data_IF_067904495498
#
_entry.id   IF_067904495498
#
_cell.length_a   1.000
_cell.length_b   1.000
_cell.length_c   1.000
_cell.angle_alpha   90.00
_cell.angle_beta   90.00
_cell.angle_gamma   90.00
#
_symmetry.space_group_name_H-M   'P 1'
#
loop_
_entity.id
_entity.type
_entity.pdbx_description
1 polymer ?
#
# COMPACT_ATOMS: atom_id res chain seq x y z
N UNK A 1 -4.79 64.26 -6.99
CA UNK A 1 -4.30 62.92 -6.99
C UNK A 1 -4.53 62.87 -5.71
N UNK A 2 -3.97 62.00 -4.97
CA UNK A 2 -3.80 62.12 -3.13
C UNK A 2 -2.09 61.30 -3.77
N UNK A 3 -1.66 62.33 -2.68
CA UNK A 3 -0.01 62.23 -2.24
C UNK A 3 0.14 61.36 -1.05
N UNK A 4 1.35 60.57 -1.25
CA UNK A 4 1.16 60.15 0.17
C UNK A 4 1.65 60.70 1.21
N UNK A 5 0.90 60.90 2.60
CA UNK A 5 1.93 61.58 3.69
C UNK A 5 2.68 60.37 4.70
N UNK A 6 3.07 60.95 5.32
CA UNK A 6 3.70 60.17 6.46
C UNK A 6 5.08 58.81 6.40
N UNK A 7 5.30 59.37 5.04
CA UNK A 7 6.06 58.43 3.71
C UNK A 7 7.37 58.05 5.17
N UNK A 8 7.82 56.59 5.37
CA UNK A 8 9.02 55.83 6.51
C UNK A 8 9.79 55.67 5.72
N UNK A 9 11.05 55.60 5.13
CA UNK A 9 11.96 54.64 4.73
C UNK A 9 13.30 54.74 5.25
N UNK A 10 13.55 53.94 6.40
CA UNK A 10 14.29 53.56 7.43
C UNK A 10 14.96 51.82 7.19
N UNK A 11 15.92 51.58 7.92
CA UNK A 11 16.99 50.27 7.83
C UNK A 11 17.05 49.97 7.11
N UNK A 12 17.17 50.09 5.74
CA UNK A 12 17.62 50.10 4.34
C UNK A 12 19.37 50.23 3.91
N UNK A 13 19.59 49.74 2.73
CA UNK A 13 20.70 49.31 2.17
C UNK A 13 20.68 50.00 0.87
N UNK A 14 20.45 51.43 0.76
CA UNK A 14 20.28 51.89 -0.19
C UNK A 14 21.48 52.29 -1.34
N UNK A 15 21.97 51.44 -1.85
CA UNK A 15 23.16 51.30 -2.59
C UNK A 15 23.01 50.83 -4.35
N UNK A 16 24.29 51.41 -4.90
CA UNK A 16 24.29 51.12 -6.91
C UNK A 16 23.16 51.90 -7.36
N UNK A 17 22.38 52.71 -7.03
CA UNK A 17 21.79 53.62 -7.74
C UNK A 17 22.15 54.88 -8.95
N UNK A 18 23.17 54.71 -8.60
CA UNK A 18 24.24 55.43 -10.08
C UNK A 18 24.16 56.82 -10.13
N UNK A 19 22.42 57.18 -9.29
CA UNK A 19 22.22 58.77 -9.29
C UNK A 19 21.46 59.06 -8.37
N UNK A 20 20.09 58.89 -8.07
CA UNK A 20 19.31 59.48 -6.83
C UNK A 20 19.20 58.15 -5.86
N UNK A 21 19.69 58.12 -4.96
CA UNK A 21 18.90 56.53 -3.76
C UNK A 21 17.70 56.91 -3.13
N UNK A 22 17.20 57.83 -3.29
CA UNK A 22 15.65 59.19 -3.05
C UNK A 22 15.70 60.11 -3.85
N UNK A 23 13.85 59.99 -4.32
CA UNK A 23 13.89 61.00 -5.40
C UNK A 23 12.36 60.83 -4.80
N UNK A 24 12.33 62.45 -4.39
CA UNK A 24 10.88 62.99 -3.52
C UNK A 24 10.42 64.25 -4.09
N UNK A 25 9.13 63.73 -4.95
CA UNK A 25 8.76 64.70 -5.95
C UNK A 25 8.66 66.21 -5.17
N UNK A 26 8.27 67.31 -5.55
CA UNK A 26 7.92 69.00 -5.10
C UNK A 26 6.46 68.39 -4.50
N UNK A 27 5.52 67.81 -5.13
CA UNK A 27 4.24 67.72 -4.65
C UNK A 27 3.81 66.93 -3.18
N UNK A 28 5.39 65.93 -2.62
CA UNK A 28 5.11 65.63 -1.43
C UNK A 28 4.94 67.24 -0.30
N UNK A 29 4.26 66.95 0.38
CA UNK A 29 4.57 68.64 1.04
C UNK A 29 4.69 68.17 2.40
N UNK A 30 4.92 67.27 2.54
CA UNK A 30 5.52 66.60 3.76
C UNK A 30 6.40 65.97 4.07
N UNK A 31 7.57 65.74 4.89
CA UNK A 31 9.50 65.43 4.85
C UNK A 31 9.10 64.13 4.65
N UNK A 32 9.58 63.12 3.87
CA UNK A 32 10.09 62.21 4.20
C UNK A 32 10.37 61.54 5.30
N UNK A 33 10.42 60.62 5.93
CA UNK A 33 11.64 60.12 6.92
C UNK A 33 12.53 59.11 6.07
N UNK A 34 13.58 59.37 6.11
CA UNK A 34 14.40 58.34 5.69
C UNK A 34 16.03 58.19 6.33
N UNK A 35 16.12 58.52 7.31
CA UNK A 35 16.77 58.47 8.77
C UNK A 35 17.39 56.79 8.51
N UNK A 36 18.54 56.29 9.22
CA UNK A 36 18.61 55.31 9.57
C UNK A 36 18.72 54.38 8.37
N UNK A 37 19.09 55.07 7.56
CA UNK A 37 19.35 53.64 5.90
C UNK A 37 20.97 54.19 5.68
N UNK A 38 21.72 53.54 5.15
CA UNK A 38 23.17 52.81 4.28
C UNK A 38 22.54 53.48 3.29
N UNK A 39 23.78 54.04 2.97
CA UNK A 39 24.09 55.26 1.47
C UNK A 39 24.87 54.39 0.05
N UNK A 40 25.31 53.61 0.93
CA UNK A 40 26.93 52.75 0.29
C UNK A 40 27.88 53.63 0.64
N UNK A 41 27.64 54.83 1.26
CA UNK A 41 29.19 55.06 1.88
C UNK A 41 28.85 55.79 3.23
N UNK A 42 30.20 55.83 4.55
CA UNK A 42 29.97 56.05 5.69
C UNK A 42 29.85 57.55 5.45
N UNK A 43 30.38 58.13 4.45
CA UNK A 43 30.30 60.03 4.33
C UNK A 43 28.51 60.02 4.10
N UNK A 44 28.12 59.23 4.15
CA UNK A 44 26.00 59.71 4.17
C UNK A 44 26.22 59.89 2.28
N UNK A 45 24.69 59.51 1.77
CA UNK A 45 24.47 60.36 0.78
C UNK A 45 24.96 61.71 0.22
N UNK A 46 24.59 62.26 -0.87
CA UNK A 46 25.24 63.14 -1.70
C UNK A 46 23.69 64.00 -1.92
N UNK A 47 24.12 64.94 -0.55
CA UNK A 47 22.90 66.31 -0.80
C UNK A 47 23.55 67.43 -1.01
N UNK A 48 22.95 68.63 -2.73
CA UNK A 48 24.02 69.56 -2.96
C UNK A 48 23.96 71.04 -1.61
N UNK A 49 22.93 70.94 -0.64
CA UNK A 49 22.89 71.66 0.29
C UNK A 49 23.25 70.91 1.83
N UNK A 50 22.64 70.22 2.43
CA UNK A 50 22.69 69.24 3.05
C UNK A 50 24.48 68.81 4.06
N UNK A 51 24.43 68.02 2.75
CA UNK A 51 25.47 67.03 2.61
C UNK A 51 26.59 66.63 1.54
N UNK A 52 27.12 68.30 0.98
CA UNK A 52 27.79 68.25 0.12
C UNK A 52 28.88 67.15 -0.65
N UNK A 53 29.76 67.10 0.93
CA UNK A 53 30.50 66.02 0.31
C UNK A 53 30.12 64.76 0.84
N UNK A 54 28.91 64.41 1.35
CA UNK A 54 28.51 63.02 0.93
C UNK A 54 28.52 62.37 -0.26
N UNK A 55 29.32 60.74 -0.03
CA UNK A 55 29.53 60.24 -1.42
C UNK A 55 28.94 59.01 -1.77
N UNK A 56 28.01 58.47 -1.02
CA UNK A 56 26.65 57.34 -0.90
C UNK A 56 25.94 58.00 -2.06
N UNK A 57 24.86 57.41 -1.99
CA UNK A 57 24.01 57.58 -3.39
C UNK A 57 23.02 58.63 -3.17
N UNK A 58 22.73 59.32 -4.48
CA UNK A 58 22.07 61.44 -3.85
C UNK A 58 20.72 61.01 -3.00
N UNK A 59 20.42 61.84 -2.75
CA UNK A 59 19.16 61.98 -2.17
C UNK A 59 18.70 63.33 -2.52
N UNK A 60 17.48 63.78 -3.48
CA UNK A 60 16.82 64.84 -4.02
C UNK A 60 15.11 65.36 -3.22
N UNK A 61 14.81 66.15 -3.09
CA UNK A 61 13.58 66.59 -2.65
C UNK A 61 13.68 66.84 -1.15
N UNK A 62 12.42 66.73 -0.17
CA UNK A 62 12.42 67.09 0.54
C UNK A 62 12.28 65.74 1.98
N UNK A 63 13.58 65.03 1.95
CA UNK A 63 13.75 63.74 2.63
C UNK A 63 14.75 63.72 4.21
N UNK A 64 14.41 63.60 5.32
CA UNK A 64 15.51 63.67 6.65
C UNK A 64 16.28 62.51 6.29
N UNK A 65 17.72 62.51 5.94
CA UNK A 65 18.51 61.33 5.53
C UNK A 65 18.92 61.70 7.12
N UNK A 66 19.06 62.49 7.96
CA UNK A 66 20.45 62.55 9.14
C UNK A 66 19.26 61.92 10.62
N UNK A 67 20.23 61.03 11.40
CA UNK A 67 21.26 60.46 10.97
C UNK A 67 21.63 59.24 9.83
N UNK A 68 22.44 59.07 9.41
CA UNK A 68 22.56 57.69 7.93
C UNK A 68 23.21 56.72 8.87
N UNK A 69 23.30 55.71 8.81
CA UNK A 69 24.05 54.22 9.28
C UNK A 69 25.47 54.79 8.13
N UNK A 70 27.09 54.43 9.67
CA UNK A 70 27.70 54.13 8.58
C UNK A 70 28.72 52.95 7.91
N UNK A 71 27.77 52.16 8.40
CA UNK A 71 28.03 50.89 7.88
C UNK A 71 26.50 50.35 7.00
N UNK A 72 27.05 49.01 5.47
CA UNK A 72 26.02 48.53 5.53
C UNK A 72 24.71 47.81 6.33
N UNK A 73 23.76 47.86 6.77
CA UNK A 73 22.71 47.08 7.53
C UNK A 73 22.92 45.88 7.27
N UNK A 74 23.52 45.16 8.20
CA UNK A 74 23.15 43.45 7.80
C UNK A 74 22.37 43.43 8.44
N UNK A 75 21.03 42.42 8.37
CA UNK A 75 20.09 41.97 9.15
C UNK A 75 20.71 40.99 10.17
N UNK A 76 19.78 41.23 11.69
CA UNK A 76 20.25 40.33 12.47
C UNK A 76 20.19 38.67 12.20
N UNK A 77 21.63 37.76 12.21
CA UNK A 77 21.43 36.35 12.13
C UNK A 77 20.45 35.77 12.89
N UNK A 78 19.61 35.00 12.09
CA UNK A 78 18.65 34.40 12.36
C UNK A 78 19.09 32.96 12.69
N UNK A 79 18.85 31.94 13.50
CA UNK A 79 19.34 30.90 13.50
C UNK A 79 18.12 29.78 13.76
N UNK A 80 17.59 28.57 13.05
CA UNK A 80 16.47 28.38 13.04
C UNK A 80 16.32 26.86 11.99
N UNK A 81 16.19 25.80 12.85
CA UNK A 81 16.14 24.56 11.86
C UNK A 81 15.18 23.80 12.46
N UNK A 82 14.52 22.96 11.65
CA UNK A 82 13.04 22.96 11.58
C UNK A 82 13.04 21.05 11.10
N UNK A 83 12.68 20.43 11.93
CA UNK A 83 12.14 19.24 11.36
C UNK A 83 10.94 19.53 10.37
N UNK A 84 10.23 19.15 9.31
CA UNK A 84 9.44 19.62 8.64
C UNK A 84 8.29 17.97 8.42
N UNK A 85 8.94 17.08 8.20
CA UNK A 85 8.29 16.17 8.09
C UNK A 85 8.80 14.55 8.42
N UNK A 86 8.38 13.34 9.12
CA UNK A 86 8.75 12.26 9.43
C UNK A 86 7.94 11.31 7.99
N UNK A 87 8.33 10.69 7.43
CA UNK A 87 7.33 9.71 6.73
C UNK A 87 8.30 8.25 6.61
N UNK A 88 7.12 7.90 7.58
CA UNK A 88 7.32 5.66 7.54
C UNK A 88 6.26 5.43 7.47
N UNK A 89 6.34 4.04 6.80
CA UNK A 89 5.43 3.20 6.97
C UNK A 89 4.47 3.57 8.52
N UNK A 90 3.45 2.72 8.56
CA UNK A 90 2.55 3.05 9.73
C UNK A 90 2.17 1.70 10.21
N UNK A 91 2.33 0.69 9.52
CA UNK A 91 2.21 -0.44 9.86
C UNK A 91 3.30 -1.41 9.33
N UNK A 92 4.10 -2.06 10.58
CA UNK A 92 5.63 -2.49 10.85
C UNK A 92 5.43 -4.24 10.90
N UNK A 93 6.17 -4.63 10.12
CA UNK A 93 6.51 -6.02 10.46
C UNK A 93 7.72 -6.30 10.99
N UNK A 94 7.63 -6.81 12.74
CA UNK A 94 8.92 -7.02 13.40
C UNK A 94 10.11 -8.39 12.52
N UNK A 95 11.03 -7.34 12.72
CA UNK A 95 11.67 -8.32 11.98
C UNK A 95 12.58 -7.70 10.10
N UNK A 96 11.94 -7.14 9.85
CA UNK A 96 11.99 -6.28 8.55
C UNK A 96 12.93 -5.12 9.00
N UNK A 97 13.59 -4.34 7.62
CA UNK A 97 14.13 -2.93 7.75
C UNK A 97 13.52 -2.23 7.49
N UNK A 98 13.20 -1.28 7.67
CA UNK A 98 12.33 0.22 7.15
C UNK A 98 12.85 1.44 7.47
N UNK A 99 12.84 1.54 6.06
CA UNK A 99 13.51 3.34 5.73
C UNK A 99 12.02 4.14 6.38
N UNK A 100 13.23 5.03 6.86
CA UNK A 100 12.34 6.02 7.46
C UNK A 100 12.73 7.90 6.61
N UNK A 101 12.28 8.54 6.09
CA UNK A 101 12.26 9.63 5.29
C UNK A 101 12.34 11.11 6.41
N UNK A 102 13.43 11.82 6.63
CA UNK A 102 13.30 12.99 7.21
C UNK A 102 13.33 14.17 6.65
N UNK A 103 12.47 15.27 6.33
CA UNK A 103 12.56 16.05 5.99
C UNK A 103 13.29 17.57 7.08
N UNK A 104 14.19 18.21 6.91
CA UNK A 104 14.45 19.02 7.35
C UNK A 104 14.62 20.47 6.60
N UNK A 105 14.54 21.63 7.17
CA UNK A 105 14.61 22.70 6.80
C UNK A 105 15.45 23.70 7.39
N UNK A 106 16.23 24.17 6.89
CA UNK A 106 16.76 26.11 7.70
C UNK A 106 16.10 26.73 7.33
N UNK A 107 15.36 27.45 8.14
CA UNK A 107 14.24 28.29 8.39
C UNK A 107 14.94 30.09 8.75
N UNK A 108 16.04 29.68 9.08
CA UNK A 108 17.36 30.44 9.20
C UNK A 108 17.54 31.27 8.34
N UNK A 109 18.66 32.59 8.53
CA UNK A 109 19.25 33.29 7.85
C UNK A 109 20.91 32.99 7.28
N UNK A 110 21.20 32.38 8.46
CA UNK A 110 22.84 31.88 8.30
C UNK A 110 22.92 30.32 7.63
N UNK A 111 23.65 30.15 7.33
CA UNK A 111 24.62 28.66 7.16
C UNK A 111 24.45 27.80 8.47
N UNK A 112 23.91 26.61 8.73
CA UNK A 112 23.86 25.65 9.80
C UNK A 112 24.55 24.48 9.98
N UNK A 113 25.30 23.76 10.68
CA UNK A 113 25.94 22.38 10.86
C UNK A 113 25.04 21.91 12.08
N UNK A 114 24.48 20.57 12.13
CA UNK A 114 23.43 20.18 13.09
C UNK A 114 23.69 18.73 13.16
N UNK A 115 22.90 18.11 13.80
CA UNK A 115 23.22 16.19 13.84
C UNK A 115 21.26 16.33 14.12
N UNK A 116 20.60 15.50 13.52
CA UNK A 116 19.79 14.52 13.29
C UNK A 116 19.67 13.62 13.67
N UNK A 117 18.72 13.20 14.28
CA UNK A 117 18.91 12.03 15.55
C UNK A 117 16.90 11.20 15.12
N UNK A 118 17.36 10.13 15.04
CA UNK A 118 15.98 9.48 14.87
C UNK A 118 15.80 8.41 16.00
N UNK A 119 14.66 8.37 16.73
CA UNK A 119 14.32 7.33 17.93
C UNK A 119 12.84 6.53 17.09
N UNK A 120 13.03 5.72 18.14
CA UNK A 120 11.56 4.70 18.40
C UNK A 120 11.75 4.70 19.67
N UNK A 121 10.40 5.80 19.95
CA UNK A 121 10.11 5.95 21.67
C UNK A 121 11.25 6.47 22.29
N UNK A 122 12.17 5.99 23.13
CA UNK A 122 13.87 6.47 23.82
C UNK A 122 14.86 6.30 23.04
N UNK A 123 14.30 5.05 21.86
CA UNK A 123 16.26 4.25 21.90
C UNK A 123 16.28 4.99 20.56
N UNK A 124 17.92 5.34 20.14
CA UNK A 124 17.96 5.84 19.36
C UNK A 124 18.60 4.17 18.29
N UNK A 125 18.13 5.42 16.91
CA UNK A 125 18.01 4.56 16.08
C UNK A 125 19.19 4.63 15.03
N UNK A 126 19.83 5.95 14.54
CA UNK A 126 20.76 6.37 14.12
C UNK A 126 20.59 7.77 14.34
N UNK A 127 21.59 8.93 13.85
CA UNK A 127 22.39 10.05 13.97
C UNK A 127 23.34 10.56 12.82
N UNK A 128 22.95 11.47 11.99
CA UNK A 128 23.42 11.95 10.68
C UNK A 128 24.09 13.33 10.63
N UNK A 129 25.07 13.90 10.71
CA UNK A 129 25.27 15.48 10.81
C UNK A 129 25.05 15.52 9.37
N UNK A 130 24.35 16.91 9.38
CA UNK A 130 24.10 17.67 8.01
C UNK A 130 25.41 19.13 8.38
N UNK A 131 25.90 19.77 7.16
CA UNK A 131 26.49 20.19 6.87
C UNK A 131 26.80 21.49 5.95
N UNK A 132 26.93 22.96 6.94
CA UNK A 132 26.85 24.20 5.74
C UNK A 132 25.54 23.94 5.01
N UNK A 133 24.35 23.73 5.42
CA UNK A 133 22.60 23.64 5.41
C UNK A 133 22.95 25.10 4.83
N UNK A 134 22.27 25.30 3.63
CA UNK A 134 22.18 26.62 3.63
C UNK A 134 20.72 27.42 3.75
N UNK A 135 20.65 29.21 3.70
CA UNK A 135 19.12 29.60 4.09
C UNK A 135 18.28 28.86 3.73
N UNK A 136 17.11 28.71 4.32
CA UNK A 136 15.68 28.39 3.53
C UNK A 136 16.41 27.46 2.63
N UNK A 137 17.08 26.56 2.30
CA UNK A 137 17.44 24.87 1.91
C UNK A 137 16.10 24.18 2.82
N UNK A 138 15.34 22.72 2.12
CA UNK A 138 14.68 21.79 2.57
C UNK A 138 15.77 20.80 2.19
N UNK A 139 16.10 19.46 3.10
CA UNK A 139 16.74 18.24 2.66
C UNK A 139 15.97 17.25 3.23
N UNK A 140 16.38 16.26 2.86
CA UNK A 140 15.90 14.66 2.95
C UNK A 140 16.91 14.00 3.43
N UNK A 141 16.37 13.47 4.61
CA UNK A 141 17.74 12.10 5.51
C UNK A 141 17.07 11.10 5.60
N UNK A 142 17.66 9.78 4.57
CA UNK A 142 16.91 8.66 4.71
C UNK A 142 17.36 7.66 6.12
N UNK A 143 17.05 7.71 6.81
CA UNK A 143 17.31 5.98 8.45
C UNK A 143 17.06 4.83 7.91
N UNK A 144 17.65 4.21 8.40
CA UNK A 144 17.46 2.68 8.19
C UNK A 144 16.75 1.85 9.67
N UNK A 145 15.90 1.93 9.93
CA UNK A 145 15.59 1.14 11.18
C UNK A 145 15.23 -0.87 11.65
N UNK A 146 16.13 -0.96 12.28
CA UNK A 146 15.88 -2.70 12.04
C UNK A 146 14.84 -3.04 13.12
N UNK A 147 13.97 -4.00 12.59
CA UNK A 147 13.36 -4.12 13.43
C UNK A 147 13.10 -5.73 14.16
N UNK A 148 14.40 -5.93 14.05
CA UNK A 148 14.67 -7.62 14.70
C UNK A 148 14.35 -7.76 16.60
N UNK A 149 14.84 -6.45 17.02
CA UNK A 149 15.00 -7.10 18.19
C UNK A 149 13.69 -6.00 19.21
N UNK A 150 12.58 -5.38 18.36
CA UNK A 150 11.23 -4.82 18.79
C UNK A 150 10.31 -5.71 19.13
N UNK A 151 10.05 -5.66 20.37
CA UNK A 151 8.57 -6.47 20.93
C UNK A 151 7.60 -6.06 20.05
N UNK A 152 6.77 -7.67 19.04
CA UNK A 152 5.70 -7.26 18.10
C UNK A 152 4.18 -6.59 19.17
N UNK A 153 3.00 -6.21 18.76
CA UNK A 153 2.03 -5.92 19.19
C UNK A 153 1.74 -4.48 19.96
N UNK A 154 2.84 -3.22 19.71
CA UNK A 154 2.63 -2.47 19.99
C UNK A 154 3.13 -1.35 18.80
N UNK A 155 2.32 0.08 19.99
CA UNK A 155 2.36 1.51 18.78
C UNK A 155 3.60 2.14 19.70
N UNK A 156 4.33 2.54 18.66
CA UNK A 156 5.58 2.99 18.85
C UNK A 156 5.81 4.20 18.09
N UNK A 157 6.40 5.29 19.03
CA UNK A 157 6.71 6.43 18.45
C UNK A 157 7.78 6.65 17.78
N UNK A 158 7.80 7.04 16.60
CA UNK A 158 9.30 7.39 15.98
C UNK A 158 9.60 8.81 15.62
N UNK A 159 10.56 9.30 16.42
CA UNK A 159 10.55 10.89 16.80
C UNK A 159 12.31 11.37 15.74
N UNK A 160 11.90 12.44 14.84
CA UNK A 160 12.98 12.85 14.64
C UNK A 160 13.76 14.29 15.35
N UNK A 161 14.63 14.09 15.78
CA UNK A 161 15.05 15.62 16.27
C UNK A 161 16.18 16.37 15.36
N UNK A 162 16.09 17.33 15.17
CA UNK A 162 17.26 17.97 14.99
C UNK A 162 18.30 18.83 15.91
N UNK A 163 19.77 18.55 16.33
CA UNK A 163 20.52 18.95 17.44
C UNK A 163 19.90 20.86 17.16
N UNK A 164 19.76 21.78 18.04
CA UNK A 164 19.76 23.26 18.47
C UNK A 164 21.00 23.64 18.03
N UNK A 165 21.29 24.68 17.23
CA UNK A 165 22.33 25.43 17.01
C UNK A 165 22.34 26.61 17.67
N UNK A 166 23.77 27.14 18.10
CA UNK A 166 23.90 27.97 18.90
C UNK A 166 23.13 29.55 18.83
N UNK A 167 22.54 30.37 19.25
CA UNK A 167 21.38 31.08 19.13
C UNK A 167 20.37 31.11 18.23
N UNK A 168 19.38 29.73 18.24
CA UNK A 168 18.25 29.45 17.63
C UNK A 168 17.22 29.66 19.13
N UNK A 169 16.54 30.26 18.87
CA UNK A 169 15.13 30.39 20.19
C UNK A 169 14.13 29.61 19.47
N UNK A 170 14.03 29.65 18.49
CA UNK A 170 12.44 28.86 18.16
C UNK A 170 13.02 27.09 18.28
N UNK A 171 12.41 26.35 19.27
CA UNK A 171 13.18 24.90 19.49
C UNK A 171 12.01 23.88 19.21
N UNK A 172 10.91 24.91 19.08
CA UNK A 172 9.57 23.89 19.00
C UNK A 172 8.95 22.85 18.42
N UNK A 173 9.48 22.90 16.99
CA UNK A 173 9.83 22.60 15.47
C UNK A 173 11.05 21.50 15.27
N UNK A 174 12.06 21.84 16.11
CA UNK A 174 13.03 20.85 15.98
C UNK A 174 12.64 19.50 16.02
N UNK A 175 11.62 19.10 16.22
CA UNK A 175 11.60 17.55 16.83
C UNK A 175 10.22 17.48 16.27
N UNK A 176 9.79 16.15 15.60
CA UNK A 176 8.73 15.47 15.18
C UNK A 176 8.45 14.38 14.86
N UNK A 177 7.19 14.15 15.31
CA UNK A 177 7.10 12.36 15.71
C UNK A 177 5.71 11.76 14.61
N UNK A 178 5.75 10.51 14.37
CA UNK A 178 4.81 9.85 14.01
C UNK A 178 4.62 8.34 14.44
N UNK A 179 3.49 7.71 14.53
CA UNK A 179 2.91 6.57 15.20
C UNK A 179 3.07 5.11 14.22
N UNK A 180 3.82 4.32 14.97
CA UNK A 180 4.04 3.08 13.95
C UNK A 180 3.56 2.00 14.70
N UNK A 181 2.59 1.50 14.00
CA UNK A 181 2.45 -0.08 14.54
C UNK A 181 3.59 -0.97 14.11
N UNK A 182 3.80 -1.88 15.20
CA UNK A 182 4.54 -2.79 15.00
C UNK A 182 3.76 -4.35 15.42
N UNK A 183 4.26 -5.23 14.28
CA UNK A 183 3.17 -6.80 14.59
C UNK A 183 4.19 -8.07 13.90
N UNK A 184 3.43 -9.17 14.25
CA UNK A 184 4.10 -10.15 13.16
C UNK A 184 3.40 -10.51 11.88
N UNK A 185 4.06 -10.93 10.98
CA UNK A 185 3.49 -11.13 9.42
C UNK A 185 1.91 -12.59 9.77
N UNK A 186 0.98 -11.84 9.26
CA UNK A 186 0.16 -13.29 9.06
C UNK A 186 -0.03 -13.17 7.57
N UNK A 187 -0.72 -14.17 7.31
CA UNK A 187 -0.67 -14.69 6.09
C UNK A 187 -2.49 -15.31 5.35
N UNK A 188 -2.35 -14.81 4.58
CA UNK A 188 -4.17 -15.38 3.50
C UNK A 188 -4.00 -16.05 2.83
N UNK A 189 -4.50 -17.48 2.52
CA UNK A 189 -4.11 -19.00 2.15
C UNK A 189 -5.31 -19.30 1.70
N UNK A 190 -5.51 -19.91 0.45
CA UNK A 190 -6.50 -21.12 0.07
C UNK A 190 -5.80 -22.29 0.32
N UNK A 191 -7.03 -22.92 1.55
CA UNK A 191 -6.50 -24.25 2.51
C UNK A 191 -7.66 -25.18 1.63
N UNK A 192 -7.20 -26.74 1.51
CA UNK A 192 -5.56 -27.10 1.79
C UNK A 192 -5.02 -26.53 0.69
N UNK A 193 -3.09 -26.64 0.65
CA UNK A 193 -2.74 -25.92 -0.58
C UNK A 193 -2.60 -26.49 -1.96
N UNK A 194 -3.05 -27.94 -1.78
CA UNK A 194 -3.01 -28.60 -2.85
C UNK A 194 -4.99 -29.59 -2.45
N UNK A 195 -5.42 -29.31 -3.56
CA UNK A 195 -6.88 -30.13 -3.29
C UNK A 195 -6.49 -31.30 -4.93
N UNK A 196 -6.87 -32.48 -4.18
CA UNK A 196 -7.03 -33.67 -5.17
C UNK A 196 -8.98 -33.46 -5.89
N UNK A 197 -8.83 -33.33 -6.94
CA UNK A 197 -10.12 -32.81 -7.25
C UNK A 197 -11.08 -34.19 -7.16
N UNK A 198 -12.13 -33.98 -7.21
CA UNK A 198 -13.25 -35.01 -7.69
C UNK A 198 -13.18 -35.56 -8.68
N UNK A 199 -14.04 -36.42 -9.14
CA UNK A 199 -14.66 -37.26 -10.48
C UNK A 199 -15.26 -35.53 -11.11
N UNK A 200 -15.66 -35.98 -12.51
CA UNK A 200 -16.37 -34.67 -13.14
C UNK A 200 -17.61 -34.33 -12.99
N UNK A 201 -18.13 -33.42 -12.54
CA UNK A 201 -19.29 -32.76 -12.61
C UNK A 201 -19.43 -33.20 -10.64
N UNK A 202 -18.87 -33.71 -10.52
CA UNK A 202 -18.61 -33.58 -8.61
C UNK A 202 -18.07 -31.88 -7.96
N UNK A 203 -18.66 -31.87 -7.19
CA UNK A 203 -18.49 -30.25 -6.29
C UNK A 203 -17.25 -30.57 -5.52
N UNK A 204 -16.41 -29.53 -4.67
CA UNK A 204 -15.26 -29.34 -3.93
C UNK A 204 -15.35 -27.73 -3.46
N UNK A 205 -14.75 -28.21 -2.44
CA UNK A 205 -14.46 -26.78 -1.45
C UNK A 205 -13.20 -26.52 -1.45
N UNK A 206 -12.75 -25.05 -1.35
CA UNK A 206 -11.29 -24.71 -0.87
C UNK A 206 -11.78 -23.33 0.39
N UNK A 207 -11.21 -23.44 1.19
CA UNK A 207 -11.08 -22.77 2.05
C UNK A 207 -10.11 -21.01 2.07
N UNK A 208 -10.72 -20.28 2.12
CA UNK A 208 -9.66 -18.84 1.86
C UNK A 208 -9.65 -18.24 3.64
N UNK A 209 -8.51 -18.55 4.45
CA UNK A 209 -8.08 -18.59 5.80
C UNK A 209 -7.24 -17.58 6.16
N UNK A 210 -7.39 -16.57 6.85
CA UNK A 210 -6.56 -15.95 7.87
C UNK A 210 -5.85 -16.53 9.01
N UNK A 211 -4.44 -16.04 9.01
CA UNK A 211 -3.70 -17.50 9.50
C UNK A 211 -2.59 -16.17 10.82
N UNK A 212 -2.55 -16.52 11.92
CA UNK A 212 -1.17 -15.86 12.64
C UNK A 212 -1.45 -14.29 13.00
N UNK A 213 -3.21 -13.94 12.98
CA UNK A 213 -3.13 -12.69 13.04
C UNK A 213 -3.04 -12.43 14.56
N UNK A 214 -2.32 -11.17 15.00
CA UNK A 214 -2.78 -10.56 16.14
C UNK A 214 -3.41 -9.26 16.58
N UNK A 215 -3.97 -9.55 17.83
CA UNK A 215 -5.35 -8.15 17.70
C UNK A 215 -5.08 -6.99 17.91
N UNK A 216 -3.59 -6.58 18.04
CA UNK A 216 -3.28 -5.43 17.43
C UNK A 216 -3.16 -4.67 15.87
N UNK A 217 -3.38 -5.77 15.18
CA UNK A 217 -3.13 -5.47 13.74
C UNK A 217 -4.58 -4.81 13.81
N UNK A 218 -5.86 -5.06 14.75
CA UNK A 218 -7.20 -4.17 14.87
C UNK A 218 -8.15 -4.34 13.46
N UNK A 219 -7.62 -5.81 12.66
CA UNK A 219 -7.89 -6.17 11.41
C UNK A 219 -9.86 -6.15 11.68
N UNK A 220 -10.30 -5.20 10.52
CA UNK A 220 -11.59 -5.27 10.69
C UNK A 220 -12.34 -5.67 9.35
N UNK A 221 -11.38 -6.02 7.95
CA UNK A 221 -11.61 -6.22 6.60
C UNK A 221 -10.86 -6.92 5.44
N UNK A 222 -11.33 -7.94 5.06
CA UNK A 222 -10.60 -8.48 4.14
C UNK A 222 -11.12 -8.49 2.71
N UNK A 223 -9.89 -8.26 2.28
CA UNK A 223 -10.70 -8.55 0.66
C UNK A 223 -9.65 -9.06 -0.24
N UNK A 224 -9.90 -10.08 -1.05
CA UNK A 224 -9.59 -10.67 -2.35
C UNK A 224 -9.95 -11.22 -3.29
N UNK A 225 -9.21 -11.46 -4.74
CA UNK A 225 -9.63 -12.39 -5.61
C UNK A 225 -8.93 -13.27 -5.69
N UNK A 226 -9.63 -14.33 -6.12
CA UNK A 226 -9.45 -15.90 -6.25
C UNK A 226 -9.32 -15.98 -8.08
N UNK A 227 -8.34 -16.44 -8.58
CA UNK A 227 -8.88 -16.38 -10.27
C UNK A 227 -8.17 -17.99 -9.86
N UNK A 228 -8.72 -18.54 -11.13
CA UNK A 228 -8.82 -20.40 -11.36
C UNK A 228 -9.15 -20.36 -12.84
N UNK A 229 -8.47 -21.79 -14.01
CA UNK A 229 -8.87 -22.02 -15.02
C UNK A 229 -10.29 -22.37 -14.82
N UNK A 230 -11.35 -21.61 -15.47
CA UNK A 230 -12.72 -22.49 -16.10
C UNK A 230 -12.66 -23.07 -17.52
N UNK A 231 -11.88 -23.41 -17.60
CA UNK A 231 -11.33 -24.76 -18.71
C UNK A 231 -11.62 -26.05 -17.69
N UNK A 232 -11.08 -26.01 -16.68
CA UNK A 232 -10.98 -27.24 -15.51
C UNK A 232 -12.25 -27.03 -14.75
N UNK A 233 -12.42 -25.64 -14.08
CA UNK A 233 -13.35 -25.53 -12.84
C UNK A 233 -14.73 -24.42 -13.56
N UNK A 234 -16.06 -24.77 -12.97
CA UNK A 234 -16.65 -23.62 -12.74
C UNK A 234 -17.32 -23.57 -11.23
N UNK A 235 -16.70 -22.07 -11.04
CA UNK A 235 -17.64 -21.60 -9.81
C UNK A 235 -19.15 -21.80 -9.39
N UNK A 236 -19.24 -22.13 -8.56
CA UNK A 236 -20.79 -22.38 -7.98
C UNK A 236 -21.18 -21.68 -7.22
N UNK A 237 -20.77 -21.21 -5.95
CA UNK A 237 -20.91 -20.30 -5.04
C UNK A 237 -19.72 -19.89 -3.89
N UNK A 238 -19.87 -19.09 -3.61
CA UNK A 238 -19.15 -18.53 -2.11
C UNK A 238 -20.01 -18.46 -0.77
N UNK A 239 -19.62 -18.93 0.36
CA UNK A 239 -19.73 -18.21 1.75
C UNK A 239 -19.13 -18.36 2.57
N UNK A 240 -19.66 -17.01 3.54
CA UNK A 240 -18.84 -16.43 4.80
C UNK A 240 -18.48 -17.38 5.53
N UNK A 241 -17.16 -17.11 5.87
CA UNK A 241 -16.58 -18.37 6.74
C UNK A 241 -16.73 -17.94 8.46
N UNK A 242 -16.53 -18.23 9.16
CA UNK A 242 -16.61 -17.81 10.68
C UNK A 242 -15.49 -17.16 11.20
N UNK A 243 -14.48 -16.96 10.96
CA UNK A 243 -13.64 -16.54 11.75
C UNK A 243 -13.86 -14.59 12.19
N UNK A 244 -14.01 -13.96 11.01
CA UNK A 244 -14.44 -12.82 11.36
C UNK A 244 -16.16 -12.54 12.24
N UNK A 245 -16.94 -13.06 12.13
CA UNK A 245 -18.20 -13.30 12.53
C UNK A 245 -18.48 -13.82 14.20
N UNK A 246 -17.30 -14.34 14.28
CA UNK A 246 -17.06 -15.10 15.58
C UNK A 246 -16.41 -13.79 16.80
N UNK A 247 -15.56 -12.95 16.20
CA UNK A 247 -14.98 -11.55 16.75
C UNK A 247 -16.34 -10.70 16.65
N UNK A 248 -16.80 -10.22 15.73
CA UNK A 248 -18.08 -9.21 15.50
C UNK A 248 -18.89 -8.92 16.47
N UNK A 249 -19.07 -11.20 16.95
CA UNK A 249 -20.78 -11.21 17.88
C UNK A 249 -19.78 -10.55 19.19
N UNK A 250 -18.63 -10.80 19.26
CA UNK A 250 -18.21 -10.23 20.84
C UNK A 250 -17.83 -8.77 20.86
N UNK A 251 -17.89 -8.39 19.77
CA UNK A 251 -17.70 -6.71 19.95
C UNK A 251 -18.82 -6.33 20.44
N UNK A 252 -19.01 -4.84 21.64
CA UNK A 252 -20.23 -4.65 22.10
C UNK A 252 -20.51 -3.20 21.04
N UNK A 253 -22.09 -4.03 20.61
CA UNK A 253 -22.69 -2.74 19.81
C UNK A 253 -22.59 -3.69 18.23
N UNK A 254 -21.52 -4.02 18.09
CA UNK A 254 -21.58 -4.49 16.58
C UNK A 254 -22.71 -4.73 15.73
N UNK A 255 -22.91 -4.68 14.79
CA UNK A 255 -24.28 -5.26 13.81
C UNK A 255 -23.72 -6.25 12.96
N UNK A 256 -22.19 -6.81 13.47
CA UNK A 256 -22.16 -8.44 12.76
C UNK A 256 -21.20 -8.25 11.70
N UNK A 257 -20.72 -9.09 10.80
CA UNK A 257 -20.09 -9.06 9.52
C UNK A 257 -21.28 -8.36 8.44
N UNK A 258 -20.44 -7.87 7.21
CA UNK A 258 -20.58 -7.37 5.71
C UNK A 258 -20.00 -8.19 4.76
N UNK A 259 -20.57 -9.43 4.50
CA UNK A 259 -20.11 -10.48 3.26
C UNK A 259 -20.46 -10.22 2.36
N UNK A 260 -19.70 -10.08 0.75
CA UNK A 260 -20.45 -9.75 -0.57
C UNK A 260 -19.12 -10.30 -1.12
N UNK A 261 -19.61 -10.77 -2.57
CA UNK A 261 -18.77 -11.27 -3.86
C UNK A 261 -18.88 -11.56 -4.42
N UNK A 262 -18.25 -11.48 -6.06
CA UNK A 262 -18.76 -10.30 -7.30
C UNK A 262 -18.10 -12.13 -8.29
N UNK A 263 -18.80 -12.97 -9.04
CA UNK A 263 -18.11 -13.79 -9.73
C UNK A 263 -18.14 -13.05 -11.36
N UNK A 264 -16.70 -12.91 -11.98
CA UNK A 264 -16.24 -12.71 -13.13
C UNK A 264 -15.47 -13.22 -13.95
N UNK A 265 -15.98 -14.42 -14.84
CA UNK A 265 -15.39 -15.16 -16.07
C UNK A 265 -14.78 -14.22 -17.26
N UNK A 266 -15.02 -13.05 -17.41
CA UNK A 266 -14.35 -12.08 -18.83
C UNK A 266 -13.57 -10.60 -18.44
N UNK A 267 -13.15 -11.16 -16.73
CA UNK A 267 -12.51 -9.79 -16.07
C UNK A 267 -11.36 -9.11 -16.82
N UNK A 268 -11.33 -8.09 -17.80
CA UNK A 268 -10.26 -7.76 -18.62
C UNK A 268 -8.73 -7.38 -18.18
N UNK A 269 -8.30 -7.89 -17.16
CA UNK A 269 -7.59 -8.02 -16.41
C UNK A 269 -7.37 -9.59 -15.85
N UNK A 270 -8.38 -10.19 -14.93
CA UNK A 270 -7.81 -11.28 -14.22
C UNK A 270 -8.68 -12.33 -14.72
N UNK A 271 -9.26 -12.18 -16.09
CA UNK A 271 -9.89 -13.14 -16.48
C UNK A 271 -10.99 -14.39 -15.89
N UNK A 272 -11.34 -15.82 -15.17
CA UNK A 272 -12.10 -16.14 -14.64
C UNK A 272 -11.69 -16.17 -12.95
N UNK A 273 -12.66 -15.30 -12.18
CA UNK A 273 -12.36 -15.32 -10.92
C UNK A 273 -13.56 -14.80 -9.96
N UNK A 274 -13.29 -14.69 -8.94
CA UNK A 274 -14.27 -14.15 -7.82
C UNK A 274 -13.39 -13.43 -6.79
N UNK A 275 -14.16 -12.33 -6.60
CA UNK A 275 -13.56 -11.38 -5.55
C UNK A 275 -14.54 -11.32 -4.71
N UNK A 276 -14.61 -11.00 -3.63
CA UNK A 276 -14.53 -11.63 -2.38
C UNK A 276 -14.36 -10.37 -1.06
N UNK A 277 -15.40 -9.92 -0.61
CA UNK A 277 -14.71 -8.83 0.60
C UNK A 277 -15.51 -9.31 1.70
N UNK A 278 -15.07 -8.84 3.07
CA UNK A 278 -15.70 -9.90 4.39
C UNK A 278 -15.66 -8.45 5.20
N UNK A 279 -16.09 -7.78 6.26
CA UNK A 279 -16.22 -6.20 7.00
C UNK A 279 -16.85 -6.28 7.83
N UNK A 280 -15.87 -6.83 9.51
CA UNK A 280 -16.69 -6.52 10.48
C UNK A 280 -17.49 -4.57 10.58
N UNK A 281 -18.92 -5.16 10.72
CA UNK A 281 -19.61 -4.00 10.81
C UNK A 281 -19.17 -2.95 12.57
N UNK A 282 -18.84 -1.68 12.06
CA UNK A 282 -18.62 -0.45 13.53
C UNK A 282 -20.22 -0.44 14.21
N UNK A 283 -20.33 -0.32 15.14
CA UNK A 283 -21.08 -0.05 16.66
C UNK A 283 -22.08 1.18 15.77
N UNK A 284 -22.49 1.32 16.38
CA UNK A 284 -23.76 3.04 16.24
C UNK A 284 -22.87 4.04 15.75
N UNK A 285 -21.78 4.22 17.05
CA UNK A 285 -20.97 5.41 16.84
C UNK A 285 -19.82 5.89 15.89
N UNK A 286 -19.81 4.31 14.81
CA UNK A 286 -18.80 4.36 13.75
C UNK A 286 -17.31 3.26 14.29
N UNK A 287 -17.06 3.24 15.77
CA UNK A 287 -16.39 2.37 15.82
C UNK A 287 -16.50 0.78 16.43
N UNK A 288 -15.16 0.34 16.39
CA UNK A 288 -14.76 -0.67 16.21
C UNK A 288 -14.29 -1.14 18.10
N UNK A 289 -14.89 -1.78 18.71
CA UNK A 289 -14.49 -2.13 20.08
C UNK A 289 -13.63 -3.39 20.08
N UNK A 290 -12.99 -4.02 20.83
CA UNK A 290 -12.52 -5.03 21.65
C UNK A 290 -13.15 -6.23 21.95
N UNK A 291 -13.36 -7.69 21.61
CA UNK A 291 -11.77 -7.89 20.92
C UNK A 291 -11.93 -7.86 19.54
N UNK A 292 -10.72 -7.29 19.09
CA UNK A 292 -10.09 -7.73 17.31
C UNK A 292 -9.39 -9.28 16.99
N UNK A 293 -9.95 -9.45 15.82
CA UNK A 293 -9.18 -10.75 15.51
C UNK A 293 -7.92 -11.52 15.55
N UNK A 294 -7.62 -12.57 16.46
CA UNK A 294 -6.55 -12.93 16.46
C UNK A 294 -6.60 -14.32 16.39
N UNK A 295 -5.23 -14.88 16.05
CA UNK A 295 -4.93 -16.38 15.85
C UNK A 295 -5.08 -16.57 14.44
N UNK A 296 -5.80 -18.10 13.98
CA UNK A 296 -6.27 -17.94 12.97
C UNK A 296 -7.97 -18.92 12.44
N UNK A 297 -8.49 -18.74 11.28
CA UNK A 297 -9.39 -19.14 10.31
C UNK A 297 -10.09 -18.58 8.85
N UNK A 298 -11.30 -19.38 9.15
CA UNK A 298 -11.88 -19.29 7.54
C UNK A 298 -12.51 -17.93 7.68
N UNK A 299 -12.27 -17.18 6.48
CA UNK A 299 -12.84 -15.89 5.93
C UNK A 299 -13.90 -16.23 4.86
N UNK A 300 -13.65 -16.95 3.96
CA UNK A 300 -14.44 -17.32 3.26
C UNK A 300 -14.34 -19.37 2.85
N UNK A 301 -15.54 -19.73 2.16
CA UNK A 301 -15.38 -21.42 1.72
C UNK A 301 -16.14 -20.50 0.34
N UNK A 302 -15.72 -21.32 -0.75
CA UNK A 302 -15.58 -21.19 -2.41
C UNK A 302 -15.71 -22.74 -2.88
N UNK A 303 -16.52 -22.92 -3.45
CA UNK A 303 -17.09 -23.91 -4.32
C UNK A 303 -17.34 -24.00 -5.71
N UNK A 304 -16.22 -24.94 -6.71
CA UNK A 304 -15.97 -25.52 -7.11
C UNK A 304 -16.53 -26.60 -8.01
N UNK A 305 -17.23 -26.62 -8.77
CA UNK A 305 -17.43 -27.88 -9.82
C UNK A 305 -16.61 -28.13 -10.89
N UNK A 306 -15.95 -29.81 -10.87
CA UNK A 306 -14.77 -30.02 -11.64
C UNK A 306 -15.84 -29.92 -13.09
N UNK A 307 -15.22 -29.20 -14.10
CA UNK A 307 -15.82 -29.12 -15.84
C UNK A 307 -15.04 -30.07 -16.76
N UNK A 308 -13.90 -30.46 -16.44
CA UNK A 308 -12.97 -30.91 -17.15
C UNK A 308 -12.37 -32.24 -16.49
N UNK A 309 -12.37 -33.47 -17.26
CA UNK A 309 -11.71 -34.66 -16.41
C UNK A 309 -10.79 -35.14 -18.06
N UNK A 310 -9.85 -35.53 -18.34
CA UNK A 310 -9.04 -36.69 -19.10
C UNK A 310 -9.75 -37.89 -18.70
N UNK A 311 -9.57 -38.77 -20.47
CA UNK A 311 -10.02 -39.64 -20.25
C UNK A 311 -8.78 -40.78 -20.76
N UNK A 312 -8.07 -42.00 -19.82
CA UNK A 312 -7.14 -42.60 -19.95
C UNK A 312 -6.35 -42.81 -19.30
N UNK A 313 -5.64 -43.60 -17.88
CA UNK A 313 -4.81 -43.63 -17.29
C UNK A 313 -3.43 -43.66 -17.59
N UNK A 314 -2.92 -43.60 -18.96
CA UNK A 314 -1.98 -43.18 -19.48
C UNK A 314 -1.59 -41.70 -19.37
N UNK A 315 -2.30 -41.13 -19.22
CA UNK A 315 -2.20 -39.20 -19.44
C UNK A 315 -2.05 -38.95 -18.49
N UNK A 316 -0.84 -37.77 -17.94
CA UNK A 316 -0.81 -37.29 -16.80
C UNK A 316 -2.06 -36.42 -16.45
N UNK A 317 -1.90 -36.33 -15.19
CA UNK A 317 -3.05 -35.09 -14.43
C UNK A 317 -3.02 -34.15 -14.93
N UNK A 318 -4.48 -33.25 -14.91
CA UNK A 318 -4.49 -31.89 -14.78
C UNK A 318 -4.04 -30.97 -13.62
N UNK A 319 -3.66 -30.18 -13.72
CA UNK A 319 -3.05 -28.67 -12.71
C UNK A 319 -4.04 -27.43 -13.25
N UNK A 320 -4.85 -26.62 -12.46
CA UNK A 320 -4.68 -25.24 -12.13
C UNK A 320 -4.48 -24.71 -10.58
N UNK A 321 -3.40 -23.49 -10.85
CA UNK A 321 -3.83 -22.38 -9.42
C UNK A 321 -4.99 -22.03 -9.22
N UNK A 322 -5.19 -22.23 -8.02
CA UNK A 322 -6.86 -21.30 -7.28
C UNK A 322 -5.54 -20.28 -6.81
N UNK A 323 -5.44 -18.87 -7.28
CA UNK A 323 -4.59 -18.42 -7.22
C UNK A 323 -5.01 -16.67 -6.45
N UNK A 324 -4.57 -16.25 -5.38
CA UNK A 324 -4.78 -15.05 -4.58
C UNK A 324 -4.11 -13.66 -5.61
N UNK A 325 -5.16 -13.44 -5.59
CA UNK A 325 -4.69 -11.55 -5.69
C UNK A 325 -5.60 -10.51 -5.68
N UNK A 326 -5.27 -9.10 -5.92
CA UNK A 326 -5.77 -8.22 -5.54
C UNK A 326 -6.41 -8.55 -3.80
N UNK A 327 -5.40 -8.55 -3.35
CA UNK A 327 -5.73 -8.47 -1.63
C UNK A 327 -5.69 -8.05 -1.09
N UNK A 328 -6.20 -7.33 0.16
CA UNK A 328 -6.00 -6.24 0.86
C UNK A 328 -6.71 -6.54 2.29
N UNK A 329 -5.95 -6.10 3.23
CA UNK A 329 -6.42 -6.46 4.91
C UNK A 329 -6.85 -5.29 5.31
N UNK A 330 -8.02 -4.72 5.71
CA UNK A 330 -7.94 -3.44 6.64
C UNK A 330 -7.49 -3.67 8.26
N UNK A 331 -7.22 -2.26 9.24
CA UNK A 331 -7.48 -2.23 10.24
C UNK A 331 -8.61 -1.45 10.37
N UNK A 332 -8.86 -0.62 11.87
CA UNK A 332 -9.92 -0.21 11.99
C UNK A 332 -9.45 1.55 12.00
N UNK A 333 -8.39 1.55 11.46
CA UNK A 333 -8.06 3.46 11.07
C UNK A 333 -8.31 3.36 9.54
N UNK A 334 -8.54 2.11 8.80
CA UNK A 334 -8.64 2.41 7.15
C UNK A 334 -7.60 1.83 6.51
N UNK A 335 -6.61 1.35 7.35
CA UNK A 335 -5.17 1.09 6.60
C UNK A 335 -4.79 -0.12 6.30
N UNK A 336 -3.81 -0.42 5.26
CA UNK A 336 -3.81 -1.74 4.73
C UNK A 336 -2.47 -2.71 5.65
N UNK A 337 -2.80 -3.74 6.07
CA UNK A 337 -1.85 -4.70 6.95
C UNK A 337 -1.27 -5.57 6.36
N UNK A 338 0.26 -5.45 6.58
CA UNK A 338 1.31 -6.54 5.63
C UNK A 338 1.06 -7.69 5.87
N UNK A 339 0.84 -8.25 4.90
CA UNK A 339 0.42 -10.42 4.55
C UNK A 339 1.50 -10.65 3.55
N UNK A 340 1.15 -11.90 3.87
CA UNK A 340 1.81 -12.79 2.91
C UNK A 340 0.68 -13.72 2.18
N UNK A 341 0.74 -13.93 1.33
CA UNK A 341 -0.44 -15.05 0.30
C UNK A 341 0.07 -16.47 0.37
N UNK A 342 -0.79 -17.31 0.54
CA UNK A 342 -0.72 -18.61 -0.42
C UNK A 342 -1.60 -19.34 -0.99
N UNK A 343 -1.42 -19.86 -2.56
CA UNK A 343 -1.73 -20.35 -3.10
C UNK A 343 -2.58 -21.92 -2.61
N UNK A 344 -3.53 -22.44 -3.60
CA UNK A 344 -4.12 -24.07 -3.87
C UNK A 344 -3.93 -23.53 -4.79
N UNK A 345 -3.16 -25.76 -5.55
CA UNK A 345 -2.80 -26.09 -6.41
C UNK A 345 -3.96 -27.35 -6.49
N UNK A 346 -4.57 -27.04 -7.64
CA UNK A 346 -5.84 -28.16 -7.98
C UNK A 346 -5.08 -29.46 -9.02
N UNK A 347 -5.45 -30.40 -8.65
CA UNK A 347 -5.27 -31.60 -8.98
C UNK A 347 -6.55 -32.53 -9.33
N UNK A 348 -7.09 -32.85 -10.44
CA UNK A 348 -7.81 -33.56 -11.58
C UNK A 348 -7.07 -35.22 -12.08
N UNK A 349 -7.06 -36.41 -11.73
CA UNK A 349 -6.78 -37.07 -12.56
C UNK A 349 -7.12 -38.12 -13.58
N UNK A 350 -6.92 -38.30 -14.57
CA UNK A 350 -7.83 -38.90 -15.39
C UNK A 350 -8.62 -40.55 -15.15
N UNK A 351 -9.78 -40.54 -15.64
CA UNK A 351 -10.11 -41.71 -15.14
C UNK A 351 -9.98 -42.62 -16.34
N UNK A 352 -10.40 -43.87 -16.24
CA UNK A 352 -10.29 -45.06 -16.80
C UNK A 352 -10.52 -44.73 -18.71
N UNK A 353 -10.12 -45.46 -19.55
CA UNK A 353 -10.55 -45.21 -20.78
C UNK A 353 -11.52 -45.89 -20.89
N UNK A 354 -12.10 -46.89 -20.10
CA UNK A 354 -13.48 -47.19 -20.41
C UNK A 354 -14.08 -46.84 -18.89
N UNK A 355 -14.36 -45.69 -18.17
CA UNK A 355 -15.19 -45.41 -17.55
C UNK A 355 -16.10 -44.12 -18.53
N UNK A 356 -16.88 -44.28 -19.70
CA UNK A 356 -17.37 -43.73 -20.32
C UNK A 356 -18.10 -42.58 -19.86
N UNK A 357 -19.01 -42.94 -18.52
CA UNK A 357 -19.80 -41.56 -17.84
C UNK A 357 -19.29 -41.08 -16.98
N UNK A 358 -17.86 -40.94 -16.52
CA UNK A 358 -17.15 -40.49 -15.37
C UNK A 358 -17.75 -40.69 -14.02
N UNK A 359 -18.42 -41.47 -13.85
CA UNK A 359 -19.00 -41.56 -12.75
C UNK A 359 -17.76 -42.21 -11.61
N UNK A 360 -16.58 -42.45 -12.25
CA UNK A 360 -15.22 -42.79 -11.09
C UNK A 360 -15.01 -44.33 -11.33
N UNK A 361 -16.11 -45.12 -12.00
CA UNK A 361 -15.99 -46.90 -12.30
C UNK A 361 -16.23 -46.95 -13.62
N UNK A 362 -15.67 -48.56 -13.69
CA UNK A 362 -16.31 -49.02 -14.74
C UNK A 362 -17.06 -50.07 -14.69
N UNK A 363 -18.52 -49.90 -14.86
CA UNK A 363 -19.73 -50.76 -14.51
C UNK A 363 -20.13 -51.14 -15.72
N UNK A 364 -21.76 -51.33 -15.47
CA UNK A 364 -22.50 -52.00 -16.50
C UNK A 364 -23.31 -50.93 -17.15
N UNK A 365 -23.05 -49.59 -16.64
CA UNK A 365 -23.40 -48.49 -17.54
C UNK A 365 -22.68 -48.19 -18.68
N UNK A 366 -21.13 -48.30 -18.34
CA UNK A 366 -20.40 -47.92 -18.92
C UNK A 366 -20.24 -49.39 -20.48
N UNK A 367 -20.52 -50.24 -19.98
CA UNK A 367 -20.77 -51.43 -20.86
C UNK A 367 -21.79 -50.89 -21.84
N UNK A 368 -22.77 -50.85 -21.60
CA UNK A 368 -23.89 -50.59 -21.87
C UNK A 368 -23.55 -49.58 -23.06
N UNK A 369 -23.12 -48.65 -22.65
CA UNK A 369 -23.08 -47.69 -23.52
C UNK A 369 -21.86 -48.16 -24.77
N UNK A 370 -21.10 -48.55 -24.29
CA UNK A 370 -20.18 -49.33 -26.04
C UNK A 370 -21.15 -50.17 -26.44
N UNK A 371 -21.82 -51.08 -26.33
CA UNK A 371 -23.05 -51.86 -26.61
C UNK A 371 -23.73 -51.56 -27.36
N UNK A 372 -24.29 -50.40 -26.96
CA UNK A 372 -25.42 -49.64 -27.74
C UNK A 372 -24.68 -48.61 -29.20
N UNK A 373 -23.17 -48.36 -29.03
CA UNK A 373 -22.77 -48.32 -30.20
C UNK A 373 -21.78 -48.95 -31.32
N UNK A 374 -21.98 -50.38 -30.83
CA UNK A 374 -21.36 -51.60 -31.49
C UNK A 374 -21.91 -51.98 -32.70
N UNK A 375 -20.78 -51.63 -33.77
CA UNK A 375 -21.25 -51.78 -35.20
C UNK A 375 -20.92 -50.47 -35.83
N UNK A 376 -20.61 -48.89 -34.95
CA UNK A 376 -21.28 -47.63 -35.75
C UNK A 376 -19.82 -47.24 -35.84
N UNK A 377 -19.90 -46.31 -37.08
CA UNK A 377 -18.56 -45.38 -37.33
C UNK A 377 -19.10 -43.92 -37.20
N UNK A 378 -17.90 -43.28 -37.31
CA UNK A 378 -18.14 -41.65 -37.75
C UNK A 378 -19.00 -41.54 -38.84
N UNK A 379 -20.26 -40.56 -38.33
CA UNK A 379 -21.29 -39.99 -39.74
C UNK A 379 -22.74 -41.10 -39.53
N UNK A 380 -22.80 -41.64 -38.80
CA UNK A 380 -23.76 -42.59 -38.68
C UNK A 380 -24.64 -42.44 -37.47
N UNK A 381 -25.90 -42.68 -37.36
CA UNK A 381 -27.03 -41.76 -36.52
C UNK A 381 -26.12 -42.80 -34.66
N UNK A 382 -25.53 -43.96 -34.67
CA UNK A 382 -25.90 -44.57 -33.03
C UNK A 382 -24.02 -44.11 -32.82
N UNK A 383 -23.38 -43.07 -33.48
CA UNK A 383 -22.07 -43.34 -33.22
C UNK A 383 -21.86 -42.58 -32.13
N UNK A 384 -21.10 -43.21 -31.04
CA UNK A 384 -20.58 -42.46 -29.83
C UNK A 384 -18.87 -42.69 -29.91
N UNK A 385 -18.65 -41.12 -30.07
CA UNK A 385 -16.95 -41.56 -30.35
C UNK A 385 -16.35 -41.65 -28.57
N UNK A 386 -17.09 -41.59 -27.86
CA UNK A 386 -16.75 -42.05 -26.26
C UNK A 386 -16.60 -43.58 -26.49
N UNK A 387 -17.74 -44.16 -27.16
CA UNK A 387 -17.45 -45.96 -27.09
C UNK A 387 -16.43 -46.35 -27.74
N UNK A 388 -15.87 -45.58 -28.58
CA UNK A 388 -14.39 -45.72 -29.87
C UNK A 388 -13.38 -46.18 -28.92
N UNK A 389 -13.07 -47.38 -27.99
CA UNK A 389 -11.88 -46.94 -26.98
C UNK A 389 -10.65 -47.03 -27.28
N UNK A 390 -10.61 -47.92 -28.32
CA UNK A 390 -8.99 -47.65 -29.18
C UNK A 390 -8.74 -46.84 -30.29
N UNK A 391 -9.99 -45.66 -30.53
CA UNK A 391 -9.65 -44.40 -31.26
C UNK A 391 -9.38 -44.85 -32.92
N UNK A 392 -9.62 -46.24 -33.48
CA UNK A 392 -9.71 -46.93 -34.42
C UNK A 392 -10.34 -46.27 -35.78
N UNK A 393 -11.99 -45.45 -35.02
CA UNK A 393 -13.00 -44.92 -36.13
C UNK A 393 -14.11 -45.93 -36.44
N UNK A 394 -14.05 -47.30 -35.00
CA UNK A 394 -15.46 -48.06 -35.37
C UNK A 394 -15.23 -48.98 -33.56
N UNK A 395 -16.68 -48.51 -33.27
CA UNK A 395 -17.02 -49.22 -32.43
C UNK A 395 -17.23 -50.72 -32.89
N UNK A 396 -16.49 -51.76 -32.27
CA UNK A 396 -16.09 -53.07 -32.68
C UNK A 396 -15.93 -53.95 -31.12
N UNK A 397 -15.33 -54.98 -31.75
CA UNK A 397 -15.40 -56.13 -30.36
C UNK A 397 -14.25 -55.89 -29.84
N UNK A 398 -12.94 -55.22 -30.50
CA UNK A 398 -11.94 -54.33 -29.01
C UNK A 398 -12.65 -53.36 -28.66
N UNK A 399 -13.35 -52.79 -28.64
CA UNK A 399 -13.75 -51.68 -27.34
C UNK A 399 -14.70 -52.45 -26.56
N UNK A 400 -15.66 -53.40 -26.99
CA UNK A 400 -16.25 -54.24 -25.97
C UNK A 400 -14.87 -54.84 -25.24
N UNK A 401 -13.99 -55.56 -25.61
CA UNK A 401 -13.00 -55.97 -25.02
C UNK A 401 -12.41 -54.96 -24.19
N UNK A 402 -11.66 -54.37 -24.44
CA UNK A 402 -10.93 -53.20 -23.81
C UNK A 402 -12.20 -52.40 -22.44
N UNK A 403 -13.33 -52.16 -22.70
CA UNK A 403 -13.99 -52.31 -21.56
C UNK A 403 -14.25 -53.19 -20.73
N UNK A 404 -14.47 -54.77 -20.99
CA UNK A 404 -14.92 -55.80 -20.11
C UNK A 404 -13.12 -55.77 -19.60
N UNK A 405 -12.50 -55.70 -20.11
CA UNK A 405 -11.26 -55.86 -19.20
C UNK A 405 -10.72 -54.89 -18.55
N UNK A 406 -11.09 -53.84 -18.29
CA UNK A 406 -11.17 -52.55 -17.08
C UNK A 406 -12.46 -52.79 -16.09
N UNK A 407 -13.58 -53.60 -16.54
CA UNK A 407 -14.55 -54.12 -15.54
C UNK A 407 -14.62 -54.13 -14.31
N UNK A 408 -14.94 -53.20 -13.45
CA UNK A 408 -15.02 -53.09 -12.10
C UNK A 408 -13.85 -52.07 -11.64
N UNK A 409 -12.84 -51.37 -12.26
CA UNK A 409 -12.46 -50.35 -12.00
C UNK A 409 -12.73 -49.33 -11.37
N UNK A 410 -12.21 -48.71 -10.49
CA UNK A 410 -13.11 -47.55 -9.80
C UNK A 410 -11.82 -47.16 -9.07
N UNK A 411 -12.10 -45.56 -9.12
CA UNK A 411 -10.98 -44.45 -8.86
C UNK A 411 -10.84 -44.23 -7.35
N UNK A 412 -9.60 -44.28 -6.98
CA UNK A 412 -9.13 -43.78 -5.84
C UNK A 412 -9.59 -42.44 -5.80
N UNK A 413 -9.56 -42.43 -4.32
CA UNK A 413 -10.21 -41.16 -3.79
C UNK A 413 -9.20 -40.27 -3.38
N UNK A 414 -8.20 -41.07 -3.04
CA UNK A 414 -6.98 -40.47 -3.18
C UNK A 414 -6.03 -41.07 -3.63
N UNK A 415 -5.70 -40.97 -5.00
CA UNK A 415 -4.88 -41.00 -6.21
C UNK A 415 -3.17 -40.81 -5.66
#
# INVERSE_FOLDING_TARGET
>A
TVYPTNVKINYNNIVGSGTYGLWVEDDVLEQVDARYNWWGNATGPYHPTLNPSGTGDEVYGNAAFRPWLLKEKVPPLVHDIAVINVASPSRVVVGTTVQVNVTIKNEGNTYETFDVSLYYDSQLIDTQTVTDMIPGQTEVLSFTWDTSGVPPCHDYTITAVAGSVVGETDLADNSKAVLVRVGELMTLKVEPSVVVGKILGQIFSVNVTLNNVMPCWRVIAVQFRIRYDNTLLEFVNTTEGSFLNNFAQQQSGSYGTFFVYTHDEDHPIYGPSVIVGVLILPNATGYWSTPFPEGSGTVATINFLVKYQERGLEKPPLTCELMLVETDIFDDDGISVPHDIGNCVYIVWPTNIADINFDGKVDLKDYYTVTKAFGECPGRPRWNPDADLNNDGKVDLKDVYTCAKNFGWVQNPDP
#
